data_IF_075438985838
#
_entry.id   IF_075438985838
#
_cell.length_a   1.000
_cell.length_b   1.000
_cell.length_c   1.000
_cell.angle_alpha   90.00
_cell.angle_beta   90.00
_cell.angle_gamma   90.00
#
_symmetry.space_group_name_H-M   'P 1'
#
loop_
_entity.id
_entity.type
_entity.pdbx_description
1 polymer ?
#
# COMPACT_ATOMS: atom_id res chain seq x y z
N UNK A 1 -10.33 14.89 -45.71
CA UNK A 1 -9.96 15.77 -44.83
C UNK A 1 -8.81 15.19 -44.15
N UNK A 2 -7.70 16.04 -44.49
CA UNK A 2 -6.26 14.86 -43.26
C UNK A 2 -6.36 15.82 -42.19
N UNK A 3 -6.67 15.62 -41.60
CA UNK A 3 -5.96 16.98 -40.24
C UNK A 3 -4.61 16.17 -39.77
N UNK A 4 -3.42 17.17 -39.87
CA UNK A 4 -2.46 17.37 -39.67
C UNK A 4 -2.23 17.69 -38.12
N UNK A 5 -2.10 17.02 -37.11
CA UNK A 5 -1.52 17.78 -35.94
C UNK A 5 -0.17 17.35 -35.48
N UNK A 6 -0.04 19.19 -35.42
CA UNK A 6 1.53 19.37 -35.06
C UNK A 6 1.95 19.16 -33.85
N UNK A 7 3.15 19.01 -33.67
CA UNK A 7 3.67 18.70 -31.88
C UNK A 7 3.29 20.07 -31.05
N UNK A 8 3.05 21.18 -31.68
CA UNK A 8 2.69 22.20 -30.54
C UNK A 8 1.33 22.05 -30.34
N UNK A 9 0.65 21.16 -31.10
CA UNK A 9 -0.68 21.04 -30.71
C UNK A 9 -1.18 19.79 -29.85
N UNK A 10 -0.66 18.73 -30.05
CA UNK A 10 -0.09 17.98 -29.34
C UNK A 10 -0.43 17.90 -27.78
N UNK A 11 1.25 18.93 -27.85
CA UNK A 11 1.50 19.21 -26.54
C UNK A 11 0.60 19.81 -25.47
N UNK A 12 0.01 21.08 -26.26
CA UNK A 12 -1.57 21.52 -25.76
C UNK A 12 -2.63 20.71 -25.51
N UNK A 13 -2.77 19.75 -26.77
CA UNK A 13 -4.01 19.03 -26.12
C UNK A 13 -3.97 18.00 -24.71
N UNK A 14 -2.14 17.44 -24.74
CA UNK A 14 -1.66 16.59 -23.85
C UNK A 14 -1.53 17.80 -22.13
N UNK A 15 -1.08 19.07 -22.36
CA UNK A 15 -1.52 19.82 -20.95
C UNK A 15 -2.97 19.84 -20.67
N UNK A 16 -4.05 20.24 -21.31
CA UNK A 16 -5.80 19.89 -21.57
C UNK A 16 -6.26 18.94 -21.04
N UNK A 17 -5.77 18.05 -21.48
CA UNK A 17 -6.01 16.32 -20.75
C UNK A 17 -5.64 16.14 -19.35
N UNK A 18 -4.48 16.58 -19.40
CA UNK A 18 -3.91 16.78 -17.81
C UNK A 18 -4.27 17.13 -16.76
N UNK A 19 -4.41 18.44 -17.08
CA UNK A 19 -5.50 19.85 -16.29
C UNK A 19 -7.12 19.16 -16.12
N UNK A 20 -7.44 18.82 -17.22
CA UNK A 20 -8.95 18.11 -17.00
C UNK A 20 -9.00 17.04 -16.06
N UNK A 21 -8.27 16.24 -16.40
CA UNK A 21 -8.06 14.96 -15.39
C UNK A 21 -7.75 15.15 -13.89
N UNK A 22 -7.15 16.33 -13.82
CA UNK A 22 -7.41 16.68 -11.85
C UNK A 22 -8.89 17.08 -11.62
N UNK A 23 -9.72 16.78 -12.12
CA UNK A 23 -11.50 17.41 -11.80
C UNK A 23 -11.49 15.85 -11.86
N UNK A 24 -11.35 14.50 -12.05
CA UNK A 24 -11.98 13.57 -11.51
C UNK A 24 -11.31 13.03 -10.08
N UNK A 25 -12.47 13.09 -9.08
CA UNK A 25 -11.61 12.75 -7.53
C UNK A 25 -11.60 11.53 -7.12
N UNK A 26 -10.58 11.42 -6.65
CA UNK A 26 -10.54 9.92 -5.86
C UNK A 26 -11.01 9.88 -4.65
N UNK A 27 -11.59 8.98 -4.56
CA UNK A 27 -12.50 8.05 -3.46
C UNK A 27 -11.42 7.47 -2.40
N UNK A 28 -10.63 8.10 -1.41
CA UNK A 28 -10.04 7.52 -0.65
C UNK A 28 -10.25 7.98 0.68
N UNK A 29 -11.05 7.45 1.53
CA UNK A 29 -11.63 7.61 2.71
C UNK A 29 -10.65 6.82 3.93
N UNK A 30 -10.26 7.51 4.99
CA UNK A 30 -9.90 6.97 5.87
C UNK A 30 -10.39 7.00 7.36
N UNK A 31 -11.59 6.32 8.09
CA UNK A 31 -11.72 6.19 8.74
C UNK A 31 -10.75 6.20 9.82
N UNK A 32 -11.97 6.28 11.35
CA UNK A 32 -11.19 6.16 12.65
C UNK A 32 -10.57 5.07 12.81
N UNK A 33 -8.88 4.64 13.17
CA UNK A 33 -8.59 3.18 13.30
C UNK A 33 -9.02 2.48 14.49
N UNK A 34 -9.44 1.28 14.83
CA UNK A 34 -9.99 0.87 15.40
C UNK A 34 -8.89 0.43 17.13
N UNK A 35 -7.70 1.03 16.56
CA UNK A 35 -7.12 1.36 18.47
C UNK A 35 -5.52 0.05 17.90
N UNK A 36 -5.09 0.23 18.89
CA UNK A 36 -3.41 -0.33 18.41
C UNK A 36 -3.22 -1.94 18.25
N UNK A 37 -2.70 -2.37 16.91
CA UNK A 37 -2.19 -3.66 16.62
C UNK A 37 -1.80 -4.60 17.64
N UNK A 38 -2.28 -5.68 18.25
CA UNK A 38 -1.80 -6.77 19.09
C UNK A 38 -1.20 -7.60 18.60
N UNK A 39 0.33 -6.72 18.56
CA UNK A 39 1.24 -7.45 18.05
C UNK A 39 2.43 -6.89 19.02
N UNK A 40 3.79 -7.70 18.89
CA UNK A 40 4.80 -7.43 19.83
C UNK A 40 5.32 -6.38 18.64
N UNK A 41 6.03 -5.38 19.93
CA UNK A 41 6.53 -4.10 19.18
C UNK A 41 7.23 -4.08 18.30
N UNK A 42 8.36 -5.03 18.64
CA UNK A 42 8.99 -4.52 17.29
C UNK A 42 8.40 -4.99 15.63
N UNK A 43 7.27 -6.18 15.86
CA UNK A 43 6.66 -6.45 14.56
C UNK A 43 5.63 -5.29 14.44
N UNK A 44 5.02 -4.73 15.51
CA UNK A 44 4.16 -3.74 15.16
C UNK A 44 4.96 -2.88 14.22
N UNK A 45 6.50 -2.07 14.46
CA UNK A 45 7.14 -1.25 13.69
C UNK A 45 7.89 -2.10 12.22
N UNK A 46 7.76 -3.13 12.44
CA UNK A 46 8.10 -3.36 11.01
C UNK A 46 6.63 -3.26 9.76
N UNK A 47 5.79 -3.33 10.53
CA UNK A 47 4.52 -3.51 9.73
C UNK A 47 4.12 -2.35 9.30
N UNK A 48 4.13 -1.44 10.66
CA UNK A 48 3.70 0.72 10.20
C UNK A 48 4.75 0.79 9.28
N UNK A 49 6.02 0.49 9.41
CA UNK A 49 6.83 1.08 8.21
C UNK A 49 6.93 0.46 7.06
N UNK A 50 6.51 -0.85 6.98
CA UNK A 50 6.46 -1.59 5.22
C UNK A 50 5.23 -2.02 4.78
N UNK A 51 4.28 -1.76 5.59
CA UNK A 51 2.85 -2.06 5.30
C UNK A 51 1.82 -1.27 5.59
N UNK A 52 1.82 -0.40 6.26
CA UNK A 52 0.44 0.78 7.04
C UNK A 52 0.49 1.31 5.88
N UNK A 53 1.08 1.71 4.99
CA UNK A 53 0.89 3.22 4.00
C UNK A 53 -0.26 2.33 2.91
N UNK A 54 -0.08 1.25 2.37
CA UNK A 54 -1.19 0.50 1.85
C UNK A 54 -2.47 -0.38 2.79
N UNK A 55 -2.24 -0.65 3.90
CA UNK A 55 -2.97 -1.98 4.39
C UNK A 55 -3.70 -1.29 5.82
N UNK A 56 -3.94 -0.01 5.52
CA UNK A 56 -4.35 0.47 6.96
C UNK A 56 -5.04 2.38 6.85
N UNK A 57 -5.98 2.56 7.29
CA UNK A 57 -6.41 3.58 7.56
C UNK A 57 -5.93 4.64 7.91
N UNK A 58 -4.45 4.18 8.22
CA UNK A 58 -3.48 5.52 8.44
C UNK A 58 -2.39 5.80 7.54
N UNK A 59 -2.72 5.45 6.25
CA UNK A 59 -1.64 5.62 4.72
C UNK A 59 -1.08 6.94 4.64
N UNK A 60 -0.27 6.67 4.76
CA UNK A 60 0.52 7.96 4.19
C UNK A 60 1.04 8.40 3.21
N UNK A 61 -0.09 9.27 1.84
CA UNK A 61 -0.26 9.38 0.84
C UNK A 61 0.71 10.41 0.54
N UNK A 62 2.13 9.69 -0.35
CA UNK A 62 2.65 10.94 -0.67
C UNK A 62 2.18 11.90 -1.99
N UNK A 63 2.80 12.56 -1.84
CA UNK A 63 2.47 14.36 -2.88
C UNK A 63 2.28 13.47 -4.03
N UNK A 64 2.63 12.74 -5.18
CA UNK A 64 2.08 12.48 -6.30
C UNK A 64 1.14 11.65 -6.50
N UNK A 65 0.69 10.97 -4.74
CA UNK A 65 -0.67 10.02 -4.61
C UNK A 65 -2.02 11.16 -4.58
N UNK A 66 -1.66 12.38 -4.79
CA UNK A 66 -2.71 13.21 -5.20
C UNK A 66 -2.70 14.02 -6.11
N UNK A 67 -2.27 13.69 -7.41
CA UNK A 67 -1.93 14.19 -8.41
C UNK A 67 -2.43 13.45 -9.75
N UNK A 68 -3.62 13.77 -10.50
CA UNK A 68 -3.85 12.41 -11.40
C UNK A 68 -2.74 12.35 -12.99
N UNK A 69 -2.83 11.04 -13.24
CA UNK A 69 -3.68 10.27 -12.88
C UNK A 69 -3.22 9.37 -12.16
N UNK A 70 -1.93 9.54 -11.49
CA UNK A 70 -1.07 8.42 -10.66
C UNK A 70 -1.82 8.73 -9.37
N UNK A 71 -2.73 9.56 -8.65
CA UNK A 71 -3.40 9.77 -7.51
C UNK A 71 -4.70 7.87 -8.19
N UNK A 72 -5.58 7.82 -8.72
CA UNK A 72 -6.06 7.11 -8.84
C UNK A 72 -5.51 5.53 -9.17
N UNK A 73 -4.20 5.31 -9.76
CA UNK A 73 -3.76 4.23 -9.61
C UNK A 73 -3.28 4.13 -7.81
N UNK A 74 -2.66 4.29 -7.06
CA UNK A 74 -2.31 4.64 -5.91
C UNK A 74 -3.59 4.52 -5.28
N UNK A 75 -4.71 5.11 -5.22
CA UNK A 75 -5.81 4.75 -4.37
C UNK A 75 -6.61 3.20 -4.74
N UNK A 76 -6.43 3.28 -5.98
CA UNK A 76 -6.75 1.67 -6.51
C UNK A 76 -6.26 0.60 -6.03
N UNK A 77 -4.95 0.56 -5.77
CA UNK A 77 -4.09 -0.21 -5.11
C UNK A 77 -3.96 -0.32 -3.89
N UNK A 78 -4.72 0.51 -3.08
CA UNK A 78 -5.12 0.87 -1.51
C UNK A 78 -6.01 0.19 -1.34
N UNK A 79 -7.13 0.32 -1.99
CA UNK A 79 -7.97 -0.34 -1.88
C UNK A 79 -8.63 -1.70 -2.04
N UNK A 80 -7.46 -2.05 -2.94
CA UNK A 80 -7.74 -3.40 -2.74
C UNK A 80 -6.22 -4.21 -1.77
N UNK A 81 -5.24 -3.66 -1.57
CA UNK A 81 -4.60 -3.47 -0.05
C UNK A 81 -5.65 -3.83 0.93
N UNK A 82 -6.54 -2.77 1.27
CA UNK A 82 -7.47 -2.85 2.25
C UNK A 82 -8.63 -3.92 1.96
N UNK A 83 -8.85 -4.07 1.18
CA UNK A 83 -9.65 -5.56 0.76
C UNK A 83 -9.10 -6.56 1.28
N UNK A 84 -7.86 -6.94 0.63
CA UNK A 84 -7.31 -8.51 1.42
C UNK A 84 -6.88 -8.22 2.95
N UNK A 85 -6.27 -6.85 3.56
CA UNK A 85 -6.05 -7.17 4.95
C UNK A 85 -5.60 -5.34 4.86
N UNK A 86 -6.57 -5.25 6.02
CA UNK A 86 -6.53 -3.89 7.11
C UNK A 86 -6.15 -3.85 8.49
N UNK A 87 -4.88 -3.30 8.48
CA UNK A 87 -4.73 -3.45 9.96
C UNK A 87 -5.40 -2.54 10.95
N UNK A 88 -6.15 -1.78 10.61
CA UNK A 88 -6.70 -0.94 11.14
C UNK A 88 -8.16 -1.40 11.44
N UNK A 89 -8.18 -2.40 11.19
CA UNK A 89 -9.74 -3.48 11.75
C UNK A 89 -9.04 -4.45 12.24
N UNK A 90 -7.92 -4.55 12.47
CA UNK A 90 -7.20 -5.95 12.94
C UNK A 90 -8.17 -6.71 14.28
N UNK A 91 -7.84 -5.58 15.44
CA UNK A 91 -8.59 -5.87 16.35
C UNK A 91 -10.41 -6.62 15.88
N UNK A 92 -10.78 -6.49 15.11
CA UNK A 92 -11.98 -6.45 14.88
C UNK A 92 -11.87 -8.28 14.25
N UNK A 93 -11.21 -8.69 14.18
CA UNK A 93 -10.40 -9.93 13.47
C UNK A 93 -10.53 -11.15 15.13
N UNK A 94 -11.23 -11.96 14.76
CA UNK A 94 -11.21 -13.52 15.92
C UNK A 94 -9.60 -14.14 15.54
N UNK A 95 -9.29 -14.61 17.12
CA UNK A 95 -7.67 -14.71 16.99
C UNK A 95 -7.34 -15.80 15.33
N UNK A 96 -8.03 -17.11 15.39
CA UNK A 96 -7.95 -17.79 13.95
C UNK A 96 -7.89 -17.08 12.44
N UNK A 97 -8.43 -15.71 12.59
CA UNK A 97 -8.34 -15.03 11.81
C UNK A 97 -6.92 -13.87 11.51
N UNK A 98 -6.50 -13.76 12.91
CA UNK A 98 -5.11 -12.98 12.97
C UNK A 98 -4.06 -14.19 12.49
N UNK A 99 -4.36 -15.17 13.02
CA UNK A 99 -3.34 -16.49 12.92
C UNK A 99 -3.20 -16.83 11.19
N UNK A 100 -4.27 -16.63 10.71
CA UNK A 100 -4.39 -17.27 9.04
C UNK A 100 -3.55 -16.03 8.50
N UNK A 101 -4.15 -14.53 8.51
CA UNK A 101 -3.44 -12.77 8.43
C UNK A 101 -1.94 -13.48 8.33
N UNK A 102 -1.56 -13.27 9.77
CA UNK A 102 -0.41 -13.73 10.16
C UNK A 102 0.66 -14.52 8.92
N UNK A 103 0.57 -15.58 9.30
CA UNK A 103 0.66 -16.62 8.02
C UNK A 103 0.92 -16.20 6.59
N UNK A 104 -0.59 -15.44 6.52
CA UNK A 104 -0.37 -15.07 4.93
C UNK A 104 0.44 -13.93 4.54
N UNK A 105 0.48 -12.75 5.20
CA UNK A 105 1.96 -11.83 5.49
C UNK A 105 3.20 -12.61 5.36
N UNK A 106 3.79 -13.62 6.28
CA UNK A 106 5.16 -14.13 6.25
C UNK A 106 4.66 -14.96 5.01
N UNK A 107 4.02 -15.38 4.45
CA UNK A 107 3.88 -16.33 2.90
C UNK A 107 4.18 -15.26 1.70
N UNK A 108 3.30 -14.26 1.94
CA UNK A 108 4.00 -12.76 0.46
C UNK A 108 5.34 -12.03 0.82
N UNK A 109 5.63 -11.90 2.33
CA UNK A 109 6.95 -11.59 2.54
C UNK A 109 7.98 -12.56 1.79
N UNK A 110 7.61 -13.99 2.32
CA UNK A 110 8.85 -14.98 2.19
C UNK A 110 9.31 -14.93 0.57
N UNK A 111 8.35 -14.68 -0.40
CA UNK A 111 7.62 -14.72 -1.72
C UNK A 111 8.25 -13.36 -2.64
N UNK A 112 8.78 -12.23 -1.28
CA UNK A 112 9.02 -11.06 -2.16
C UNK A 112 7.92 -11.12 -3.13
N UNK A 113 6.69 -11.07 -2.67
CA UNK A 113 5.47 -10.32 -3.40
C UNK A 113 4.85 -9.02 -2.36
N UNK A 114 5.29 -8.49 -1.24
CA UNK A 114 4.98 -8.23 -0.27
C UNK A 114 6.74 -7.36 0.46
N UNK A 115 6.80 -6.29 0.75
CA UNK A 115 6.21 -5.08 -0.58
C UNK A 115 6.44 -5.28 -1.74
N UNK A 116 5.75 -4.78 -2.63
CA UNK A 116 5.82 -4.77 -4.16
C UNK A 116 7.83 -4.58 -4.58
N UNK A 117 8.41 -4.41 -5.22
CA UNK A 117 9.83 -4.19 -6.10
C UNK A 117 9.81 -2.42 -6.10
N UNK A 118 8.32 -2.38 -6.92
CA UNK A 118 7.98 -0.58 -7.12
C UNK A 118 7.81 0.13 -6.29
N UNK A 119 7.26 -0.32 -5.50
CA UNK A 119 6.80 0.18 -3.84
C UNK A 119 7.96 0.63 -3.31
N UNK A 120 9.01 -0.15 -2.73
CA UNK A 120 10.53 -0.10 -2.31
C UNK A 120 11.21 0.72 -3.54
N UNK A 121 10.84 0.72 -4.59
CA UNK A 121 11.77 2.07 -5.49
C UNK A 121 11.21 3.42 -5.25
N UNK A 122 10.30 3.23 -4.32
CA UNK A 122 9.97 4.64 -4.43
C UNK A 122 10.11 4.90 -2.88
N UNK A 123 9.45 4.23 -1.91
CA UNK A 123 9.64 4.45 -0.51
C UNK A 123 11.16 3.26 -0.09
N UNK A 124 12.20 3.71 -0.25
CA UNK A 124 13.52 2.53 0.33
C UNK A 124 13.41 2.36 2.33
N UNK A 125 12.33 3.25 2.66
CA UNK A 125 11.90 3.38 4.43
C UNK A 125 11.03 1.39 4.63
N UNK A 126 10.47 1.54 3.34
CA UNK A 126 9.51 0.27 3.41
C UNK A 126 10.23 -1.22 3.36
N UNK A 127 11.77 -1.00 2.93
CA UNK A 127 12.59 -2.49 3.06
C UNK A 127 12.54 -3.17 3.82
N UNK A 128 12.63 -4.99 3.44
CA UNK A 128 12.24 -5.22 4.94
C UNK A 128 13.87 -6.04 4.84
N UNK A 129 14.56 -6.12 5.85
CA UNK A 129 15.65 -6.51 6.03
C UNK A 129 15.64 -7.92 7.13
N UNK A 130 16.69 -8.75 6.72
CA UNK A 130 16.55 -10.13 7.27
C UNK A 130 16.32 -10.10 8.92
N UNK A 131 16.46 -9.12 9.50
CA UNK A 131 16.03 -9.09 10.74
C UNK A 131 14.18 -9.26 10.87
N UNK A 132 13.48 -8.04 9.82
CA UNK A 132 12.51 -7.81 9.86
C UNK A 132 11.92 -9.24 9.55
N UNK A 133 12.47 -10.14 8.18
CA UNK A 133 11.88 -11.32 7.71
C UNK A 133 11.82 -12.26 9.36
N UNK A 134 12.75 -12.44 10.54
CA UNK A 134 12.62 -13.41 10.91
C UNK A 134 11.80 -12.95 12.35
N UNK A 135 11.40 -11.47 12.21
CA UNK A 135 10.48 -11.00 13.18
C UNK A 135 9.05 -11.01 13.22
N UNK A 136 8.70 -11.31 11.30
CA UNK A 136 7.58 -11.69 10.56
C UNK A 136 7.06 -13.65 10.71
N UNK A 137 8.77 -13.88 10.10
CA UNK A 137 8.37 -15.26 10.69
C UNK A 137 8.02 -16.13 12.14
N UNK A 138 8.89 -15.34 12.91
CA UNK A 138 8.26 -16.13 14.14
C UNK A 138 6.75 -15.32 14.81
N UNK A 139 6.87 -14.08 14.58
CA UNK A 139 5.31 -13.57 14.80
C UNK A 139 3.92 -14.49 13.94
N UNK A 140 4.29 -15.00 12.88
CA UNK A 140 3.28 -16.24 12.25
C UNK A 140 3.44 -17.64 13.16
N UNK A 141 4.11 -17.68 14.01
CA UNK A 141 4.42 -18.82 14.59
C UNK A 141 5.13 -20.01 13.45
N UNK A 142 6.03 -19.34 12.89
CA UNK A 142 6.81 -20.68 12.09
C UNK A 142 7.93 -20.74 12.67
N UNK A 143 8.26 -21.84 13.40
CA UNK A 143 10.05 -21.94 14.11
C UNK A 143 10.74 -21.82 12.55
N UNK A 144 12.44 -21.87 13.27
CA UNK A 144 13.38 -22.34 11.98
C UNK A 144 13.69 -23.87 12.09
N UNK A 145 13.45 -24.66 10.87
CA UNK A 145 14.15 -25.83 10.51
C UNK A 145 15.20 -25.47 10.81
#
# INVERSE_FOLDING_TARGET
>A
MRVTITLRQLFVITIVLLGAAQFVPVDLVNPPAGGPLAAPRPVEDVLRRACFDCHSHESRIPWYGKVAPVSWLVAHDIKEARAELNFSTWNQLGLREQEEAQRKIWQAVKQSEMPPPFYVLVHPEGRLTTDDHRLLRTWAGISEE
#
